data_IF_838195562442
#
_entry.id   IF_838195562442
#
_cell.length_a   1.000
_cell.length_b   1.000
_cell.length_c   1.000
_cell.angle_alpha   90.00
_cell.angle_beta   90.00
_cell.angle_gamma   90.00
#
_symmetry.space_group_name_H-M   'P 1'
#
loop_
_entity.id
_entity.type
_entity.pdbx_description
1 polymer ?
#
# COMPACT_ATOMS: atom_id res chain seq x y z
N UNK A 1 10.59 17.88 6.36
CA UNK A 1 10.13 18.93 4.76
C UNK A 1 9.04 19.30 4.25
N UNK A 2 8.16 20.06 4.00
CA UNK A 2 6.90 19.34 2.85
C UNK A 2 7.34 19.16 2.03
N UNK A 3 6.17 18.18 1.38
CA UNK A 3 6.45 17.17 0.40
C UNK A 3 6.15 18.16 -0.72
N UNK A 4 7.52 17.69 -1.68
CA UNK A 4 7.53 18.32 -2.99
C UNK A 4 8.85 19.16 -2.89
N UNK A 5 9.59 19.15 -1.62
CA UNK A 5 10.25 20.48 -1.69
C UNK A 5 11.65 20.16 -0.83
N UNK A 6 12.57 20.83 -0.95
CA UNK A 6 14.30 20.54 -0.55
C UNK A 6 14.95 21.70 -0.24
N UNK A 7 15.20 21.80 1.07
CA UNK A 7 16.17 22.95 1.84
C UNK A 7 17.64 22.94 1.60
N UNK A 8 18.04 24.19 1.15
CA UNK A 8 19.60 24.22 0.80
C UNK A 8 20.00 24.86 2.04
N UNK A 9 21.16 24.81 3.19
CA UNK A 9 21.47 25.28 4.12
C UNK A 9 23.28 25.63 3.96
N UNK A 10 23.21 26.81 3.77
CA UNK A 10 24.71 27.48 3.59
C UNK A 10 24.66 28.44 4.17
N UNK A 11 26.31 28.68 4.84
CA UNK A 11 26.74 29.53 6.01
C UNK A 11 25.74 30.03 6.96
N UNK A 12 24.99 29.04 7.31
CA UNK A 12 23.56 29.56 8.92
C UNK A 12 22.28 30.05 7.99
N UNK A 13 22.63 30.46 6.53
CA UNK A 13 21.10 30.64 5.68
C UNK A 13 20.33 29.26 5.49
N UNK A 14 18.74 29.59 5.45
CA UNK A 14 17.83 28.47 4.90
C UNK A 14 16.81 28.54 3.70
N UNK A 15 16.79 28.02 2.80
CA UNK A 15 16.80 28.38 1.84
C UNK A 15 15.72 27.37 1.25
N UNK A 16 13.83 26.86 1.78
CA UNK A 16 13.35 26.45 1.40
C UNK A 16 12.52 26.61 -0.25
N UNK A 17 12.56 25.26 -1.11
CA UNK A 17 12.31 25.57 -2.94
C UNK A 17 11.55 24.17 -2.90
N UNK A 18 10.25 24.91 -3.30
CA UNK A 18 8.85 23.59 -3.79
C UNK A 18 9.16 23.16 -5.26
N UNK A 19 9.63 22.37 -5.44
CA UNK A 19 9.29 21.57 -6.97
C UNK A 19 8.66 20.93 -7.59
N UNK A 20 7.50 20.51 -6.85
CA UNK A 20 6.39 19.92 -7.14
C UNK A 20 5.40 20.50 -6.16
N UNK A 21 4.08 20.73 -6.69
CA UNK A 21 2.79 20.87 -5.70
C UNK A 21 2.13 19.82 -6.20
N UNK A 22 0.99 19.42 -5.86
CA UNK A 22 -0.19 18.68 -5.94
C UNK A 22 -1.11 19.54 -6.28
N UNK A 23 -1.32 19.10 -8.23
CA UNK A 23 -2.60 20.53 -8.54
C UNK A 23 -3.49 19.11 -8.87
N UNK A 24 -5.11 19.29 -8.33
CA UNK A 24 -6.66 18.49 -8.40
C UNK A 24 -7.35 18.99 -9.68
N UNK A 25 -6.87 20.11 -10.00
CA UNK A 25 -7.93 20.91 -10.89
C UNK A 25 -6.72 20.26 -12.15
N UNK A 26 -7.42 19.15 -12.99
CA UNK A 26 -6.81 18.74 -14.63
C UNK A 26 -7.89 19.09 -15.14
N UNK A 27 -6.92 18.94 -16.77
CA UNK A 27 -7.67 19.30 -17.77
C UNK A 27 -8.37 17.42 -17.86
N UNK A 28 -9.93 17.44 -18.07
CA UNK A 28 -10.43 16.71 -18.15
C UNK A 28 -10.21 15.52 -19.73
N UNK A 29 -9.97 14.50 -19.16
CA UNK A 29 -9.62 13.45 -20.38
C UNK A 29 -10.78 13.95 -21.36
N UNK A 30 -9.72 13.94 -22.99
CA UNK A 30 -10.17 14.08 -24.07
C UNK A 30 -10.93 12.87 -24.84
N UNK A 31 -10.71 11.39 -23.87
CA UNK A 31 -10.90 10.82 -25.03
C UNK A 31 -12.38 9.52 -24.98
N UNK A 32 -12.72 8.57 -25.39
CA UNK A 32 -13.99 7.87 -24.98
C UNK A 32 -13.54 7.22 -23.64
N UNK A 33 -14.91 6.42 -22.82
CA UNK A 33 -14.56 5.49 -21.86
C UNK A 33 -13.93 4.50 -22.05
N UNK A 34 -13.86 3.69 -23.49
CA UNK A 34 -13.12 2.43 -23.54
C UNK A 34 -11.55 3.14 -23.26
N UNK A 35 -11.49 4.24 -23.50
CA UNK A 35 -9.80 4.90 -24.05
C UNK A 35 -9.27 5.13 -22.25
N UNK A 36 -10.08 5.53 -21.54
CA UNK A 36 -9.70 6.20 -20.32
C UNK A 36 -9.75 4.73 -19.34
N UNK A 37 -10.37 3.80 -19.63
CA UNK A 37 -10.38 2.71 -19.00
C UNK A 37 -8.64 1.72 -19.47
N UNK A 38 -8.88 2.00 -20.61
CA UNK A 38 -7.30 1.31 -20.99
C UNK A 38 -6.26 1.88 -20.72
N UNK A 39 -6.22 3.57 -20.34
CA UNK A 39 -5.24 4.43 -19.79
C UNK A 39 -5.04 4.13 -18.36
N UNK A 40 -6.26 4.33 -17.44
CA UNK A 40 -5.96 3.45 -16.06
C UNK A 40 -5.54 2.32 -16.14
N UNK A 41 -5.92 1.42 -16.86
CA UNK A 41 -5.24 -0.43 -16.51
C UNK A 41 -3.32 -0.03 -17.01
N UNK A 42 -3.27 0.67 -17.89
CA UNK A 42 -1.65 0.38 -18.49
C UNK A 42 -1.39 1.89 -17.53
N UNK A 43 -1.87 2.47 -17.14
CA UNK A 43 -0.68 3.05 -16.42
C UNK A 43 -0.37 2.87 -14.94
N UNK A 44 -1.57 2.02 -14.38
CA UNK A 44 -1.31 1.35 -13.30
C UNK A 44 -0.40 0.11 -13.56
N UNK A 45 -0.62 -0.68 -14.41
CA UNK A 45 0.61 -1.85 -15.15
C UNK A 45 1.90 -0.99 -14.95
N UNK A 46 1.98 0.29 -15.67
CA UNK A 46 3.11 0.65 -15.59
C UNK A 46 4.20 0.95 -14.48
N UNK A 47 3.24 1.66 -13.52
CA UNK A 47 3.47 1.92 -12.21
C UNK A 47 3.95 0.90 -10.97
N UNK A 48 3.30 -0.75 -11.70
CA UNK A 48 3.66 -1.86 -10.54
C UNK A 48 4.86 -2.30 -11.24
N UNK A 49 4.79 -2.15 -12.61
CA UNK A 49 6.51 -2.96 -13.28
C UNK A 49 7.69 -2.04 -12.71
N UNK A 50 7.28 -0.85 -12.85
CA UNK A 50 8.40 0.03 -12.07
C UNK A 50 8.63 -0.28 -10.74
N UNK A 51 7.90 -0.80 -10.01
CA UNK A 51 8.33 -1.14 -8.44
C UNK A 51 8.73 -2.58 -8.37
N UNK A 52 8.37 -3.16 -9.37
CA UNK A 52 8.81 -4.72 -9.01
C UNK A 52 10.62 -4.70 -9.78
N UNK A 53 10.76 -3.33 -9.92
CA UNK A 53 12.37 -3.41 -10.94
C UNK A 53 13.09 -3.46 -9.23
N UNK A 54 13.44 -5.21 -8.82
CA UNK A 54 13.71 -4.62 -7.26
C UNK A 54 15.17 -5.70 -7.06
N UNK A 55 16.25 -5.89 -6.62
CA UNK A 55 17.52 -6.86 -6.56
C UNK A 55 16.80 -7.93 -4.85
N UNK A 56 15.74 -7.57 -4.30
CA UNK A 56 15.43 -8.63 -3.81
C UNK A 56 13.74 -8.91 -4.01
N UNK A 57 13.57 -9.89 -3.44
CA UNK A 57 11.35 -10.95 -3.71
C UNK A 57 10.69 -8.85 -3.15
N UNK A 58 9.52 -8.73 -4.06
CA UNK A 58 8.53 -7.82 -3.71
C UNK A 58 7.17 -8.09 -3.06
N UNK A 59 6.87 -8.08 -1.63
CA UNK A 59 5.49 -8.60 -1.59
C UNK A 59 4.61 -7.74 -1.86
N UNK A 60 2.89 -8.24 -1.50
CA UNK A 60 2.05 -7.34 -1.65
C UNK A 60 1.15 -7.73 -0.39
N UNK A 61 1.06 -6.41 0.05
CA UNK A 61 -0.77 -6.44 1.27
C UNK A 61 -1.33 -6.80 0.43
N UNK A 62 -2.62 -7.48 0.79
CA UNK A 62 -4.34 -8.31 0.63
C UNK A 62 -4.80 -7.97 1.26
N UNK A 63 -5.96 -6.78 1.48
CA UNK A 63 -6.67 -6.90 2.27
C UNK A 63 -8.09 -7.71 2.03
N UNK A 64 -8.14 -7.64 0.82
CA UNK A 64 -10.07 -8.16 -0.33
C UNK A 64 -10.43 -7.05 -0.47
N UNK A 65 -10.11 -6.01 -0.01
CA UNK A 65 -10.61 -5.25 -0.81
C UNK A 65 -10.29 -4.75 -2.45
N UNK A 66 -11.12 -3.72 -3.22
CA UNK A 66 -10.92 -3.93 -4.93
C UNK A 66 -9.04 -3.49 -5.11
N UNK A 67 -8.57 -2.59 -4.86
CA UNK A 67 -7.64 -1.71 -5.25
C UNK A 67 -6.09 -3.06 -4.74
N UNK A 68 -6.20 -3.37 -3.45
CA UNK A 68 -5.54 -4.28 -3.16
C UNK A 68 -5.14 -5.64 -4.04
N UNK A 69 -6.58 -6.10 -4.32
CA UNK A 69 -6.51 -7.33 -5.44
C UNK A 69 -6.34 -6.94 -6.45
N UNK A 70 -6.33 -5.58 -7.30
CA UNK A 70 -5.56 -5.27 -8.51
C UNK A 70 -4.01 -4.66 -8.49
N UNK A 71 -3.60 -4.05 -7.35
CA UNK A 71 -2.11 -4.46 -7.29
C UNK A 71 -1.52 -5.41 -7.20
N UNK A 72 -2.31 -6.59 -6.55
CA UNK A 72 -1.91 -8.25 -6.21
C UNK A 72 -1.78 -8.86 -7.94
N UNK A 73 -3.02 -8.66 -8.46
CA UNK A 73 -3.13 -8.90 -10.10
C UNK A 73 -1.93 -9.02 -10.68
N UNK A 74 -2.06 -7.11 -10.89
CA UNK A 74 -1.17 -6.61 -11.74
C UNK A 74 0.79 -6.98 -11.31
N UNK A 75 0.66 -7.37 -10.23
CA UNK A 75 2.10 -7.74 -9.56
C UNK A 75 2.35 -9.22 -10.10
N UNK A 76 1.13 -9.78 -9.61
CA UNK A 76 1.48 -11.86 -10.15
C UNK A 76 1.68 -11.99 -11.42
N UNK A 77 1.02 -11.31 -12.22
CA UNK A 77 1.10 -11.17 -14.21
C UNK A 77 2.43 -10.21 -14.78
N UNK A 78 3.39 -9.28 -14.01
CA UNK A 78 4.37 -8.99 -14.04
C UNK A 78 5.49 -9.51 -13.55
N UNK A 79 5.37 -10.82 -12.06
CA UNK A 79 6.18 -11.58 -11.52
C UNK A 79 6.74 -12.82 -12.69
N UNK A 80 7.83 -13.09 -12.60
CA UNK A 80 8.17 -14.48 -12.78
C UNK A 80 7.67 -15.82 -11.81
N UNK A 81 7.71 -15.16 -10.58
CA UNK A 81 7.66 -15.96 -9.73
C UNK A 81 5.90 -15.66 -8.83
N UNK A 82 5.79 -16.86 -7.71
CA UNK A 82 4.74 -16.74 -7.16
C UNK A 82 4.57 -15.39 -5.97
N UNK A 83 3.92 -14.42 -6.20
CA UNK A 83 3.75 -13.43 -5.49
C UNK A 83 3.53 -13.21 -3.85
N UNK A 84 4.38 -13.39 -3.14
CA UNK A 84 3.64 -13.31 -1.88
C UNK A 84 3.01 -12.46 -1.36
N UNK A 85 1.51 -12.54 -0.52
CA UNK A 85 0.57 -11.77 -0.23
C UNK A 85 0.99 -11.88 1.38
N UNK A 86 0.22 -10.71 1.65
CA UNK A 86 0.30 -10.35 3.45
C UNK A 86 -0.47 -9.99 3.63
N UNK A 87 -1.75 -10.45 4.90
CA UNK A 87 -2.75 -9.41 5.29
C UNK A 87 -3.47 -9.61 6.60
N UNK A 88 -3.99 -8.85 7.24
CA UNK A 88 -4.64 -9.25 8.83
C UNK A 88 -6.09 -9.75 8.82
N UNK A 89 -5.72 -10.96 9.67
CA UNK A 89 -7.22 -11.14 9.99
C UNK A 89 -7.94 -11.17 11.18
N UNK A 90 -9.17 -10.73 11.32
CA UNK A 90 -9.86 -9.99 12.87
C UNK A 90 -10.68 -10.60 13.39
N UNK A 91 -10.71 -11.18 14.92
CA UNK A 91 -11.67 -12.04 15.23
C UNK A 91 -13.04 -11.58 15.03
N UNK A 92 -13.03 -9.91 14.94
CA UNK A 92 -14.60 -9.13 14.88
C UNK A 92 -15.19 -9.48 13.62
N UNK A 93 -16.10 -10.35 13.10
CA UNK A 93 -16.80 -10.43 12.07
C UNK A 93 -16.74 -9.25 10.94
N UNK A 94 -17.01 -7.98 11.74
CA UNK A 94 -17.28 -6.72 10.86
C UNK A 94 -16.03 -6.43 10.24
N UNK A 95 -15.11 -6.69 10.48
CA UNK A 95 -13.82 -6.42 10.01
C UNK A 95 -12.90 -7.60 9.85
N UNK A 96 -13.86 -8.89 9.68
CA UNK A 96 -12.93 -10.23 8.69
C UNK A 96 -12.84 -9.97 7.05
N UNK A 97 -11.89 -9.68 6.88
CA UNK A 97 -11.89 -9.57 5.22
C UNK A 97 -11.00 -11.30 4.66
N UNK A 98 -10.79 -11.83 5.51
CA UNK A 98 -10.06 -13.45 5.42
C UNK A 98 -10.89 -14.08 3.84
N UNK A 99 -11.85 -14.10 4.15
CA UNK A 99 -12.90 -14.28 3.48
C UNK A 99 -12.50 -14.46 1.32
N UNK A 100 -12.55 -13.32 1.77
CA UNK A 100 -12.34 -11.94 0.41
C UNK A 100 -10.65 -12.33 -0.10
N UNK A 101 -9.72 -12.25 1.00
CA UNK A 101 -8.25 -12.66 0.57
C UNK A 101 -7.92 -14.01 0.27
N UNK A 102 -9.09 -14.82 0.81
CA UNK A 102 -8.60 -16.19 0.26
C UNK A 102 -9.10 -16.66 -1.34
N UNK A 103 -9.83 -15.63 -1.23
CA UNK A 103 -10.56 -15.73 -2.63
C UNK A 103 -9.95 -15.52 -3.75
N UNK A 104 -9.31 -14.30 -3.88
CA UNK A 104 -7.87 -12.92 -4.36
C UNK A 104 -6.56 -14.49 -4.25
N UNK A 105 -6.22 -14.36 -3.28
CA UNK A 105 -4.93 -15.26 -3.08
C UNK A 105 -4.84 -16.74 -4.09
N UNK A 106 -5.99 -17.34 -3.78
CA UNK A 106 -6.29 -18.91 -4.42
C UNK A 106 -6.47 -18.54 -6.09
N UNK A 107 -7.27 -17.10 -6.34
CA UNK A 107 -7.76 -17.27 -7.67
C UNK A 107 -6.13 -16.80 -8.68
N UNK A 108 -5.20 -15.88 -7.85
CA UNK A 108 -3.79 -15.66 -8.60
C UNK A 108 -2.73 -16.75 -7.96
N UNK A 109 -3.03 -17.80 -7.54
CA UNK A 109 -2.40 -18.49 -7.42
C UNK A 109 -0.96 -18.03 -6.59
N UNK A 110 -1.28 -16.83 -5.35
CA UNK A 110 -0.10 -15.98 -4.42
C UNK A 110 0.33 -16.89 -3.49
N UNK A 111 1.49 -16.86 -2.92
CA UNK A 111 1.85 -17.31 -1.32
C UNK A 111 1.47 -16.54 -0.36
N UNK A 112 -0.18 -16.57 0.19
CA UNK A 112 -0.52 -15.74 0.68
C UNK A 112 -0.35 -16.35 2.48
N UNK A 113 -0.12 -15.39 3.37
CA UNK A 113 0.16 -15.47 4.83
C UNK A 113 -0.38 -14.02 5.65
N UNK A 114 -0.90 -14.89 6.90
CA UNK A 114 -1.77 -13.68 7.17
C UNK A 114 -1.57 -13.74 9.08
N UNK A 115 -1.92 -13.30 9.75
CA UNK A 115 -1.65 -12.85 10.99
C UNK A 115 -3.15 -12.37 11.66
N UNK A 116 -3.72 -12.99 13.46
CA UNK A 116 -4.82 -12.80 13.36
C UNK A 116 -4.31 -11.56 14.22
N UNK A 117 -5.09 -10.69 14.46
CA UNK A 117 -5.16 -9.37 15.33
C UNK A 117 -5.94 -9.44 16.22
N UNK A 118 -6.01 -9.31 17.49
CA UNK A 118 -7.22 -8.56 18.34
C UNK A 118 -6.84 -7.64 19.12
N UNK A 119 -7.84 -6.92 19.66
CA UNK A 119 -7.97 -5.77 20.09
C UNK A 119 -7.00 -5.57 21.55
N UNK A 120 -6.46 -6.77 22.24
CA UNK A 120 -5.70 -6.85 22.90
C UNK A 120 -4.68 -6.43 22.73
N UNK A 121 -4.10 -7.32 21.31
CA UNK A 121 -2.73 -7.30 20.77
C UNK A 121 -2.34 -5.16 20.33
N UNK A 122 -3.47 -4.79 19.92
CA UNK A 122 -4.29 -3.25 18.81
C UNK A 122 -3.50 -2.24 20.46
N UNK A 123 -4.07 -3.03 21.72
CA UNK A 123 -3.80 -2.23 22.85
C UNK A 123 -2.57 -2.54 23.57
N UNK A 124 -1.86 -3.05 23.49
CA UNK A 124 -0.38 -3.87 23.97
C UNK A 124 0.72 -2.95 22.94
N UNK A 125 0.47 -2.86 21.30
CA UNK A 125 1.25 -2.78 20.85
C UNK A 125 1.52 -1.08 20.13
N UNK A 126 -0.10 -0.49 20.68
CA UNK A 126 -0.19 1.37 20.34
C UNK A 126 1.01 2.37 20.81
N UNK A 127 1.18 1.87 21.82
CA UNK A 127 2.73 3.10 22.38
C UNK A 127 3.79 2.81 21.26
N UNK A 128 4.12 1.35 20.82
CA UNK A 128 5.06 1.34 19.95
C UNK A 128 5.10 2.00 18.28
N UNK A 129 3.67 1.64 18.21
CA UNK A 129 3.68 1.95 16.82
C UNK A 129 3.31 3.71 16.71
N UNK A 130 2.62 4.08 17.79
CA UNK A 130 2.73 6.11 17.82
C UNK A 130 4.11 6.33 17.73
N UNK A 131 5.05 6.01 18.76
CA UNK A 131 6.65 5.91 18.64
C UNK A 131 7.46 6.04 17.32
N UNK A 132 6.82 4.96 16.13
CA UNK A 132 7.43 4.79 15.03
C UNK A 132 6.18 5.68 13.93
N UNK A 133 5.21 6.00 14.36
CA UNK A 133 4.36 6.93 13.41
C UNK A 133 4.76 8.48 13.35
N UNK A 134 5.34 8.74 14.62
CA UNK A 134 5.55 10.48 14.67
C UNK A 134 4.34 11.19 14.49
N UNK A 135 3.64 11.02 14.59
CA UNK A 135 1.80 11.45 14.48
C UNK A 135 1.19 11.29 15.48
N UNK A 136 0.31 12.45 15.76
CA UNK A 136 -0.74 12.26 16.80
C UNK A 136 -2.08 10.89 15.86
N UNK A 137 -2.29 10.41 16.76
CA UNK A 137 -2.99 8.91 15.48
C UNK A 137 -4.64 9.34 16.33
N UNK A 138 -5.78 9.75 15.73
CA UNK A 138 -7.09 9.40 15.75
C UNK A 138 -7.92 8.37 15.89
N UNK A 139 -7.13 7.33 15.52
CA UNK A 139 -7.61 5.69 14.89
C UNK A 139 -6.52 4.89 15.16
N UNK A 140 -6.97 3.50 15.57
CA UNK A 140 -6.04 2.64 16.01
C UNK A 140 -5.55 1.86 14.73
N UNK A 141 -6.27 1.69 13.04
CA UNK A 141 -5.56 1.38 12.13
C UNK A 141 -4.39 0.53 12.37
N UNK A 142 -3.73 1.64 12.02
CA UNK A 142 -2.42 2.00 11.97
C UNK A 142 -1.39 0.98 12.59
N UNK A 143 -1.82 0.37 13.85
CA UNK A 143 -1.12 -0.68 14.93
C UNK A 143 -1.33 -1.97 13.75
N UNK A 144 -2.74 -3.02 13.44
CA UNK A 144 -2.44 -4.07 12.47
C UNK A 144 -1.24 -3.55 11.57
N UNK A 145 -1.29 -2.52 11.02
CA UNK A 145 0.05 -2.64 9.41
C UNK A 145 1.22 -2.24 10.21
N UNK A 146 1.50 -1.95 11.86
CA UNK A 146 3.17 -1.74 11.89
C UNK A 146 2.70 -3.64 12.69
N UNK A 147 2.11 -4.13 13.02
CA UNK A 147 2.01 -6.07 13.73
C UNK A 147 2.40 -6.88 11.88
N UNK A 148 1.86 -6.42 11.01
CA UNK A 148 1.66 -6.55 9.71
C UNK A 148 3.16 -6.81 8.88
N UNK A 149 3.93 -5.31 9.46
CA UNK A 149 5.25 -5.06 8.69
C UNK A 149 6.39 -5.61 9.18
N UNK A 150 6.13 -5.90 10.86
CA UNK A 150 6.69 -7.29 11.34
C UNK A 150 6.87 -8.81 10.93
N UNK A 151 5.45 -8.94 10.59
CA UNK A 151 5.43 -10.18 10.06
C UNK A 151 6.05 -10.88 8.43
N UNK A 152 5.70 -9.49 7.70
CA UNK A 152 6.61 -9.21 6.64
C UNK A 152 8.04 -9.64 6.83
N UNK A 153 8.68 -8.68 7.66
CA UNK A 153 10.03 -8.98 8.01
C UNK A 153 10.16 -10.18 8.59
N UNK A 154 9.97 -10.77 9.51
CA UNK A 154 10.13 -11.92 9.77
C UNK A 154 9.85 -13.32 8.33
N UNK A 155 8.86 -13.09 7.69
CA UNK A 155 8.88 -13.46 6.58
C UNK A 155 10.06 -13.46 5.48
N UNK A 156 11.27 -12.75 5.68
CA UNK A 156 12.62 -12.48 5.05
C UNK A 156 11.89 -11.32 3.71
N UNK A 157 11.01 -10.68 3.59
CA UNK A 157 10.87 -9.80 2.66
C UNK A 157 10.89 -8.52 3.38
N UNK A 158 11.13 -7.59 2.26
CA UNK A 158 11.94 -6.30 2.49
C UNK A 158 11.41 -4.77 1.57
N UNK A 159 10.38 -5.44 0.53
CA UNK A 159 9.57 -4.12 -0.17
C UNK A 159 7.97 -4.95 -0.18
N UNK A 160 7.55 -4.19 0.27
CA UNK A 160 5.93 -3.76 -0.25
C UNK A 160 5.09 -3.29 -1.16
N UNK A 161 4.30 -3.90 -1.75
CA UNK A 161 3.32 -3.02 -2.90
C UNK A 161 2.02 -3.11 -2.01
N UNK A 162 1.52 -1.68 -1.98
CA UNK A 162 -0.08 -1.37 -1.32
C UNK A 162 -0.51 -0.49 -1.95
N UNK A 163 -1.84 -0.83 -1.98
CA UNK A 163 -3.51 -0.21 -2.80
C UNK A 163 -3.62 0.56 -2.15
N UNK A 164 -3.08 2.03 -1.15
CA UNK A 164 -3.31 2.61 -0.42
C UNK A 164 -2.85 3.65 -1.19
N UNK A 165 -3.85 4.71 -1.13
CA UNK A 165 -3.67 6.34 -2.11
C UNK A 165 -4.98 6.02 -3.26
N UNK A 166 -5.69 4.91 -3.42
CA UNK A 166 -6.62 4.71 -4.63
C UNK A 166 -7.85 5.53 -4.23
N UNK A 167 -8.29 5.50 -2.83
CA UNK A 167 -9.86 5.75 -2.93
C UNK A 167 -9.27 7.44 -2.70
N UNK A 168 -8.06 8.16 -2.21
CA UNK A 168 -7.89 9.39 -2.21
C UNK A 168 -7.90 9.97 -4.20
N UNK A 169 -7.50 9.11 -5.09
CA UNK A 169 -7.32 8.99 -6.12
C UNK A 169 -8.39 9.32 -6.93
N UNK A 170 -9.39 8.17 -6.30
CA UNK A 170 -10.68 7.88 -7.58
C UNK A 170 -11.55 8.31 -6.85
N UNK A 171 -12.04 8.96 -5.53
CA UNK A 171 -13.11 9.30 -5.08
C UNK A 171 -13.80 8.21 -4.52
N UNK A 172 -13.39 7.22 -3.70
CA UNK A 172 -13.60 6.13 -3.20
C UNK A 172 -14.88 6.45 -2.02
#
# INVERSE_FOLDING_TARGET
LPMGSFLTVRGGRMDLTTYAELEIDTDPFTGSAPEAVAFVRDTLRESVAMRLRSDVEVGVYLSGGLDSSIVTALATDLSPHAVRTFSVEFDEAAFDESGSQHVVASHLGTLHSSIAVRGADIAANFPSAVYHAEVPAFRTAFVPMYLLSRHVRDAGIKVILSGEGADEAFLG
#
